data_IF_591632599165
#
_entry.id   IF_591632599165
#
_cell.length_a   1.000
_cell.length_b   1.000
_cell.length_c   1.000
_cell.angle_alpha   90.00
_cell.angle_beta   90.00
_cell.angle_gamma   90.00
#
_symmetry.space_group_name_H-M   'P 1'
#
loop_
_entity.id
_entity.type
_entity.pdbx_description
1 polymer ?
#
# COMPACT_ATOMS: atom_id res chain seq x y z
N UNK A 1 -14.60 -8.15 -5.57
CA UNK A 1 -15.54 -6.90 -5.59
C UNK A 1 -15.16 -5.83 -4.18
N UNK A 2 -14.70 -6.90 -3.11
CA UNK A 2 -13.78 -6.08 -1.99
C UNK A 2 -12.88 -5.21 -2.01
N UNK A 3 -12.16 -4.97 -2.98
CA UNK A 3 -10.97 -4.08 -2.84
C UNK A 3 -11.20 -2.61 -3.35
N UNK A 4 -11.85 -2.46 -4.15
CA UNK A 4 -12.54 -1.37 -4.82
C UNK A 4 -13.39 -0.45 -4.06
N UNK A 5 -14.67 -1.14 -2.91
CA UNK A 5 -15.37 -0.77 -1.99
C UNK A 5 -14.49 -0.15 -0.87
N UNK A 6 -13.61 -0.74 -0.40
CA UNK A 6 -12.40 0.35 0.67
C UNK A 6 -12.12 1.53 0.05
N UNK A 7 -11.79 1.84 -0.91
CA UNK A 7 -11.35 3.41 -1.66
C UNK A 7 -12.76 4.08 -2.24
N UNK A 8 -13.45 4.05 -1.96
CA UNK A 8 -14.65 4.25 -3.11
C UNK A 8 -15.16 5.50 -2.13
N UNK A 9 -14.74 5.94 -1.42
CA UNK A 9 -15.56 6.82 -0.50
C UNK A 9 -14.72 8.46 -0.94
N UNK A 10 -13.66 8.43 -1.43
CA UNK A 10 -12.65 9.34 -0.69
C UNK A 10 -11.72 9.59 -2.23
N UNK A 11 -12.35 9.31 -3.54
CA UNK A 11 -11.66 9.64 -4.46
C UNK A 11 -11.80 10.80 -5.73
N UNK A 12 -10.61 11.55 -5.73
CA UNK A 12 -10.78 12.83 -6.39
C UNK A 12 -10.86 12.78 -7.56
N UNK A 13 -12.30 13.15 -8.89
CA UNK A 13 -12.22 12.77 -10.37
C UNK A 13 -12.09 13.64 -10.94
N UNK A 14 -11.54 13.53 -12.34
CA UNK A 14 -10.73 14.37 -13.91
C UNK A 14 -11.96 14.01 -14.25
N UNK A 15 -12.87 15.01 -15.06
CA UNK A 15 -13.91 14.68 -15.69
C UNK A 15 -13.87 15.59 -17.18
N UNK A 16 -12.77 16.56 -16.78
CA UNK A 16 -12.58 17.38 -17.76
C UNK A 16 -11.18 17.75 -18.02
N UNK A 17 -10.42 18.02 -19.45
CA UNK A 17 -9.45 18.58 -19.52
C UNK A 17 -9.43 19.80 -20.74
N UNK A 18 -8.95 20.99 -19.72
CA UNK A 18 -9.12 22.27 -20.49
C UNK A 18 -10.87 22.82 -20.41
N UNK A 19 -11.36 22.85 -21.75
CA UNK A 19 -12.48 22.87 -22.50
C UNK A 19 -14.06 21.62 -22.65
N UNK A 20 -13.14 20.56 -22.58
CA UNK A 20 -13.67 19.17 -23.05
C UNK A 20 -13.54 18.04 -21.88
N UNK A 21 -15.10 17.43 -22.37
CA UNK A 21 -15.09 16.34 -21.29
C UNK A 21 -14.22 15.39 -22.18
N UNK A 22 -13.70 14.51 -20.29
CA UNK A 22 -12.83 13.21 -21.02
C UNK A 22 -13.60 12.36 -21.38
N UNK A 23 -13.26 11.50 -22.48
CA UNK A 23 -14.21 9.88 -22.82
C UNK A 23 -14.31 9.29 -21.82
N UNK A 24 -13.24 9.14 -21.15
CA UNK A 24 -13.18 8.44 -19.53
C UNK A 24 -12.70 9.24 -18.24
N UNK A 25 -13.18 9.23 -17.78
CA UNK A 25 -12.98 9.67 -16.03
C UNK A 25 -11.58 9.42 -15.33
N UNK A 26 -10.58 10.10 -15.24
CA UNK A 26 -9.61 9.82 -14.86
C UNK A 26 -9.29 9.87 -12.99
N UNK A 27 -9.10 8.90 -12.34
CA UNK A 27 -8.79 9.03 -10.92
C UNK A 27 -7.42 9.48 -10.47
N UNK A 28 -7.58 10.51 -9.81
CA UNK A 28 -6.34 11.07 -8.95
C UNK A 28 -6.41 10.02 -7.89
N UNK A 29 -4.82 9.66 -7.90
CA UNK A 29 -4.61 8.46 -6.77
C UNK A 29 -4.79 8.29 -5.68
N UNK A 30 -5.83 7.69 -5.12
CA UNK A 30 -5.99 7.72 -3.33
C UNK A 30 -4.80 6.54 -2.50
N UNK A 31 -3.81 5.94 -3.98
CA UNK A 31 -2.97 5.12 -3.37
C UNK A 31 -2.56 4.15 -4.94
N UNK A 32 -1.66 3.50 -5.00
CA UNK A 32 -1.51 2.67 -6.88
C UNK A 32 -1.24 1.03 -6.64
N UNK A 33 -1.84 0.96 -5.38
CA UNK A 33 -2.04 -0.35 -5.89
C UNK A 33 -2.56 -1.18 -7.27
N UNK A 34 -3.70 -0.37 -7.29
CA UNK A 34 -4.20 -1.07 -8.79
C UNK A 34 -3.22 -0.96 -10.25
N UNK A 35 -2.70 0.67 -10.36
CA UNK A 35 -1.53 0.58 -10.99
C UNK A 35 -0.39 -0.43 -10.89
N UNK A 36 0.34 -0.35 -9.98
CA UNK A 36 0.94 -1.30 -9.72
C UNK A 36 0.67 -2.86 -10.07
N UNK A 37 -0.34 -3.09 -9.59
CA UNK A 37 -0.84 -4.69 -9.92
C UNK A 37 -0.93 -4.66 -11.61
N UNK A 38 -1.59 -3.82 -12.29
CA UNK A 38 -1.22 -3.69 -13.66
C UNK A 38 -0.12 -3.39 -14.31
N UNK A 39 0.83 -2.90 -14.05
CA UNK A 39 2.42 -2.76 -14.19
C UNK A 39 3.00 -4.64 -13.90
N UNK A 40 2.53 -4.93 -12.71
CA UNK A 40 3.44 -5.93 -12.03
C UNK A 40 2.50 -7.47 -13.16
N UNK A 41 1.36 -7.74 -14.14
CA UNK A 41 0.73 -8.54 -14.57
C UNK A 41 1.50 -8.22 -16.08
N UNK A 42 2.16 -7.05 -16.54
CA UNK A 42 2.38 -7.14 -17.47
C UNK A 42 4.16 -7.17 -17.93
N UNK A 43 4.57 -6.84 -16.13
CA UNK A 43 6.50 -7.10 -16.11
C UNK A 43 6.68 -8.43 -15.39
N UNK A 44 6.17 -9.23 -14.70
CA UNK A 44 6.48 -10.71 -14.19
C UNK A 44 5.74 -11.89 -15.04
N UNK A 45 6.82 -12.67 -15.47
CA UNK A 45 6.39 -14.13 -16.55
C UNK A 45 7.26 -15.22 -15.52
N UNK A 46 8.39 -14.92 -14.91
CA UNK A 46 9.21 -15.91 -14.36
C UNK A 46 9.88 -15.43 -13.12
N UNK A 47 10.19 -16.93 -12.34
CA UNK A 47 10.55 -16.58 -11.08
C UNK A 47 11.92 -15.94 -11.21
N UNK A 48 12.79 -15.68 -12.55
CA UNK A 48 13.85 -14.76 -12.51
C UNK A 48 13.29 -13.43 -12.71
N UNK A 49 11.94 -12.64 -12.44
CA UNK A 49 11.73 -11.71 -12.52
C UNK A 49 11.59 -10.86 -10.99
N UNK A 50 11.59 -12.06 -10.12
CA UNK A 50 10.99 -11.50 -8.42
C UNK A 50 12.60 -11.99 -7.97
N UNK A 51 12.11 -11.32 -6.81
CA UNK A 51 11.65 -10.49 -6.31
C UNK A 51 11.58 -9.29 -6.90
N UNK A 52 10.34 -8.49 -7.19
CA UNK A 52 10.10 -7.43 -7.60
C UNK A 52 9.92 -6.21 -6.42
N UNK A 53 10.98 -5.06 -6.57
CA UNK A 53 11.43 -4.48 -4.93
C UNK A 53 11.13 -2.80 -5.43
N UNK A 54 10.01 -2.18 -5.83
CA UNK A 54 9.80 -1.12 -5.70
C UNK A 54 9.39 0.16 -4.93
N UNK A 55 10.08 1.22 -5.19
CA UNK A 55 8.98 2.37 -4.29
C UNK A 55 8.81 4.02 -4.90
N UNK A 56 8.00 4.57 -4.26
CA UNK A 56 8.29 5.76 -4.90
C UNK A 56 7.73 6.56 -4.11
N UNK A 57 8.31 8.21 -4.22
CA UNK A 57 8.03 9.27 -3.04
C UNK A 57 6.92 10.28 -4.11
N UNK A 58 5.69 10.37 -4.08
CA UNK A 58 4.99 10.81 -4.45
C UNK A 58 4.07 11.78 -3.45
N UNK A 59 2.59 12.88 -4.43
CA UNK A 59 1.61 13.22 -3.62
C UNK A 59 0.28 12.15 -3.97
N UNK A 60 -0.92 11.89 -3.06
CA UNK A 60 -1.47 11.61 -3.36
C UNK A 60 -2.41 12.68 -2.68
N UNK A 61 -4.35 12.16 -3.12
CA UNK A 61 -5.24 12.81 -3.07
C UNK A 61 -6.43 11.87 -2.45
N UNK A 62 -7.23 12.03 -0.95
CA UNK A 62 -7.84 11.14 -0.77
C UNK A 62 -9.00 13.19 -0.34
N UNK A 63 -9.87 12.78 -0.65
CA UNK A 63 -11.37 13.50 -0.02
C UNK A 63 -11.97 13.55 1.10
N UNK A 64 -10.56 13.68 2.46
CA UNK A 64 -11.22 13.74 3.59
C UNK A 64 -12.01 14.87 4.50
N UNK A 65 -13.21 14.17 5.06
CA UNK A 65 -13.91 15.15 5.49
C UNK A 65 -13.67 16.25 6.73
N UNK A 66 -12.88 15.69 7.25
CA UNK A 66 -12.19 16.78 8.03
C UNK A 66 -10.93 16.65 8.01
N UNK A 67 -9.98 18.13 8.03
CA UNK A 67 -8.08 17.80 8.02
C UNK A 67 -7.76 18.30 9.12
N UNK A 68 -6.58 17.81 9.33
CA UNK A 68 -5.65 18.29 10.57
C UNK A 68 -3.84 18.47 9.98
N UNK A 69 -3.43 19.65 9.82
CA UNK A 69 -2.20 19.55 9.51
C UNK A 69 -1.26 18.04 9.38
N UNK A 70 -0.53 18.19 8.84
CA UNK A 70 0.23 16.73 8.93
C UNK A 70 -0.64 15.31 8.88
N UNK A 71 -1.51 15.16 10.19
CA UNK A 71 -2.10 14.15 10.25
C UNK A 71 -2.94 13.88 9.56
N UNK A 72 -4.02 14.44 9.06
CA UNK A 72 -5.20 14.15 8.15
C UNK A 72 -5.08 15.47 7.15
N UNK A 73 -4.74 15.43 5.58
CA UNK A 73 -4.94 15.87 4.95
C UNK A 73 -5.33 15.46 3.19
N UNK A 74 -6.34 16.89 2.41
CA UNK A 74 -6.63 16.25 1.27
C UNK A 74 -5.78 15.51 0.37
N UNK A 75 -4.63 15.82 0.15
CA UNK A 75 -3.50 15.88 -0.56
C UNK A 75 -1.76 16.00 0.68
N UNK A 76 -1.48 14.99 0.98
CA UNK A 76 -0.48 14.58 1.72
C UNK A 76 1.27 13.80 0.69
N UNK A 77 1.90 14.35 0.85
CA UNK A 77 3.46 13.59 0.76
C UNK A 77 3.50 12.34 1.39
N UNK A 78 3.88 11.17 0.72
CA UNK A 78 4.11 9.96 1.42
C UNK A 78 5.50 9.19 0.52
N UNK A 79 5.64 8.42 1.17
CA UNK A 79 6.02 7.13 0.64
C UNK A 79 5.41 5.92 0.50
N UNK A 80 5.40 5.36 -0.78
CA UNK A 80 4.78 3.83 -0.98
C UNK A 80 5.54 2.79 -1.65
N UNK A 81 5.61 1.88 -1.22
CA UNK A 81 6.62 0.48 -1.49
C UNK A 81 5.46 -0.66 -1.41
N UNK A 82 6.03 -0.77 -2.94
CA UNK A 82 4.82 -2.25 -3.47
C UNK A 82 5.89 -3.22 -4.19
N UNK A 83 5.44 -4.64 -3.66
CA UNK A 83 7.01 -5.67 -3.87
C UNK A 83 5.97 -7.00 -4.37
N UNK A 84 6.68 -7.57 -4.98
CA UNK A 84 6.21 -8.94 -5.56
C UNK A 84 6.95 -10.24 -5.07
N UNK A 85 6.70 -11.19 -4.72
CA UNK A 85 7.97 -12.49 -4.21
C UNK A 85 7.76 -13.70 -4.83
N UNK A 86 8.69 -14.89 -4.65
CA UNK A 86 7.86 -15.94 -5.15
C UNK A 86 7.37 -16.82 -4.03
N UNK A 87 7.56 -16.44 -2.81
CA UNK A 87 7.23 -17.21 -2.01
C UNK A 87 6.58 -16.36 -0.44
N UNK A 88 5.14 -16.81 0.29
CA UNK A 88 4.84 -16.37 1.39
C UNK A 88 5.90 -15.65 2.48
N UNK A 89 6.97 -16.46 2.09
CA UNK A 89 8.09 -16.40 3.40
C UNK A 89 8.77 -15.39 3.18
N UNK A 90 9.18 -14.65 1.82
CA UNK A 90 9.68 -13.93 1.65
C UNK A 90 8.83 -12.50 1.37
N UNK A 91 8.10 -12.57 1.01
CA UNK A 91 6.81 -11.69 1.35
C UNK A 91 6.69 -11.50 2.52
N UNK A 92 6.43 -11.84 3.18
CA UNK A 92 6.48 -11.59 5.49
C UNK A 92 7.64 -11.43 5.75
N UNK A 93 8.60 -11.71 4.78
CA UNK A 93 10.33 -11.33 5.56
C UNK A 93 10.55 -9.89 5.63
N UNK A 94 9.80 -9.31 3.98
CA UNK A 94 9.78 -8.35 3.39
C UNK A 94 8.94 -7.26 4.38
N UNK A 95 7.90 -7.75 4.82
CA UNK A 95 6.83 -6.94 5.41
C UNK A 95 7.09 -6.74 6.77
N UNK A 96 7.49 -7.25 7.11
CA UNK A 96 8.46 -7.42 8.79
C UNK A 96 9.59 -6.08 8.47
N UNK A 97 10.82 -6.35 7.64
CA UNK A 97 12.30 -5.56 7.26
C UNK A 97 11.57 -4.18 7.42
N UNK A 98 10.43 -3.85 6.47
CA UNK A 98 10.06 -2.40 6.34
C UNK A 98 8.87 -1.65 8.01
N UNK A 99 8.12 -2.60 8.37
CA UNK A 99 8.04 -2.38 9.76
C UNK A 99 9.31 -2.11 10.50
N UNK A 100 10.30 -2.52 10.56
CA UNK A 100 11.59 -2.29 11.59
C UNK A 100 12.33 -0.85 11.11
N UNK A 101 12.31 -0.80 9.45
CA UNK A 101 12.41 0.24 8.88
C UNK A 101 11.80 1.88 9.50
N UNK A 102 10.51 1.82 9.51
CA UNK A 102 9.94 3.02 10.05
C UNK A 102 9.54 3.14 11.54
N UNK A 103 9.80 1.86 12.39
CA UNK A 103 9.92 2.28 13.54
C UNK A 103 11.25 2.20 13.94
N UNK A 104 12.69 1.73 13.03
CA UNK A 104 14.45 2.71 13.31
C UNK A 104 13.92 4.37 13.24
N UNK A 105 13.13 4.49 12.20
CA UNK A 105 13.39 6.22 11.46
C UNK A 105 12.31 6.71 12.55
N UNK A 106 11.10 6.34 13.23
CA UNK A 106 10.65 7.24 14.28
C UNK A 106 11.41 7.24 15.50
N UNK A 107 11.86 6.23 15.99
CA UNK A 107 13.08 6.40 17.06
C UNK A 107 14.55 6.83 16.87
N UNK A 108 15.13 6.55 16.07
CA UNK A 108 16.40 7.31 15.72
C UNK A 108 16.69 8.52 15.29
N UNK A 109 15.50 8.99 14.09
CA UNK A 109 15.62 10.01 13.28
C UNK A 109 14.90 11.34 14.17
N UNK A 110 13.46 10.97 14.54
CA UNK A 110 12.14 11.69 14.85
C UNK A 110 12.75 11.89 16.36
N UNK A 111 13.25 10.85 16.98
CA UNK A 111 12.74 11.13 18.45
C UNK A 111 11.90 10.50 19.76
N UNK A 112 11.07 10.30 18.15
CA UNK A 112 9.31 9.58 18.56
C UNK A 112 9.26 7.99 19.07
N UNK A 113 9.21 7.48 20.12
CA UNK A 113 8.72 6.37 20.81
C UNK A 113 7.71 6.04 19.84
N UNK A 114 8.14 4.43 19.84
CA UNK A 114 6.78 3.70 18.46
C UNK A 114 6.71 2.14 19.57
N UNK A 115 5.58 1.45 19.13
CA UNK A 115 5.09 0.07 19.50
C UNK A 115 4.64 -0.39 18.14
N UNK A 116 5.86 -1.75 17.72
CA UNK A 116 5.46 -2.25 16.95
C UNK A 116 4.41 -3.31 17.06
N UNK A 117 3.16 -3.50 16.20
CA UNK A 117 2.04 -4.06 16.29
C UNK A 117 1.83 -5.04 15.40
N UNK A 118 0.51 -5.65 15.08
CA UNK A 118 -0.14 -6.03 14.24
C UNK A 118 -1.46 -5.81 14.52
N UNK A 119 -1.99 -4.77 13.52
CA UNK A 119 -3.34 -4.73 13.49
C UNK A 119 -4.67 -5.73 13.84
N UNK A 120 -5.90 -5.98 14.46
CA UNK A 120 -6.61 -7.07 14.44
C UNK A 120 -7.43 -6.59 12.98
N UNK A 121 -8.27 -8.15 13.27
CA UNK A 121 -8.82 -8.24 11.59
C UNK A 121 -9.87 -6.81 11.26
N UNK A 122 -10.12 -6.49 12.52
CA UNK A 122 -11.27 -5.44 12.06
C UNK A 122 -10.55 -4.15 11.74
N UNK A 123 -8.90 -4.12 11.90
CA UNK A 123 -8.97 -2.56 11.55
C UNK A 123 -7.68 -3.14 10.64
N UNK A 124 -7.28 -3.99 10.30
CA UNK A 124 -6.07 -4.17 9.07
C UNK A 124 -7.03 -3.67 8.03
N UNK A 125 -5.85 -3.69 7.21
CA UNK A 125 -6.23 -3.11 5.53
C UNK A 125 -6.83 -3.91 4.97
N UNK A 126 -7.63 -3.03 3.98
CA UNK A 126 -8.80 -4.32 3.48
C UNK A 126 -8.20 -4.98 2.30
N UNK A 127 -8.45 -6.65 2.99
CA UNK A 127 -7.73 -7.71 1.42
C UNK A 127 -6.20 -8.09 1.53
N UNK A 128 -5.69 -7.25 2.82
CA UNK A 128 -4.50 -7.71 3.37
C UNK A 128 -4.55 -9.15 4.35
N UNK A 129 -3.91 -9.88 4.17
CA UNK A 129 -3.33 -11.31 4.92
C UNK A 129 -3.64 -10.70 6.07
N UNK A 130 -2.58 -9.60 7.19
CA UNK A 130 -1.88 -9.12 7.62
C UNK A 130 -1.83 -7.82 7.92
N UNK A 131 -1.47 -6.38 8.63
CA UNK A 131 -1.46 -5.59 8.36
C UNK A 131 -0.77 -5.38 10.03
N UNK A 132 0.48 -5.08 9.52
CA UNK A 132 1.72 -4.33 10.83
C UNK A 132 1.47 -2.87 10.78
N UNK A 133 1.66 -2.14 12.29
CA UNK A 133 1.84 -0.97 12.58
C UNK A 133 2.57 -0.31 13.20
N UNK A 134 3.08 0.66 13.00
CA UNK A 134 3.82 1.69 14.37
C UNK A 134 2.57 2.48 14.81
N UNK A 135 2.70 2.29 16.11
CA UNK A 135 1.83 3.29 16.58
C UNK A 135 2.82 4.06 17.43
N UNK A 136 2.22 5.76 17.86
CA UNK A 136 2.86 6.93 18.55
C UNK A 136 1.72 7.33 19.71
N UNK A 137 2.48 7.66 20.52
CA UNK A 137 1.37 8.37 21.71
C UNK A 137 1.31 9.87 21.62
N UNK A 138 0.37 10.62 21.25
CA UNK A 138 0.75 12.09 21.25
C UNK A 138 0.38 12.90 22.38
N UNK A 139 1.06 13.98 22.60
CA UNK A 139 1.08 14.68 24.23
C UNK A 139 -0.42 14.86 24.37
N UNK A 140 -1.41 14.94 23.95
CA UNK A 140 -2.84 14.94 24.30
C UNK A 140 -3.65 13.52 24.66
N UNK A 141 -2.53 12.34 24.91
CA UNK A 141 -2.70 10.80 25.29
C UNK A 141 -3.39 10.30 24.03
N UNK A 142 -3.48 10.54 22.84
CA UNK A 142 -4.04 10.00 21.64
C UNK A 142 -2.99 9.08 21.33
N UNK A 143 -3.43 7.79 20.41
CA UNK A 143 -2.62 7.09 19.88
C UNK A 143 -3.08 7.90 18.48
N UNK A 144 -1.83 7.51 17.57
CA UNK A 144 -1.74 7.72 15.91
C UNK A 144 -0.81 6.48 15.08
N UNK A 145 -0.94 6.30 14.69
CA UNK A 145 -0.89 5.29 13.44
C UNK A 145 0.57 5.77 12.85
N UNK A 146 1.71 5.84 12.78
CA UNK A 146 2.77 6.66 12.51
C UNK A 146 3.48 5.80 11.04
N UNK A 147 3.00 4.80 10.56
CA UNK A 147 3.57 3.67 9.67
C UNK A 147 2.68 2.49 9.60
N UNK A 148 2.45 1.91 8.49
CA UNK A 148 2.20 0.95 8.34
C UNK A 148 2.72 -0.09 6.83
N UNK A 149 2.79 -1.65 7.33
CA UNK A 149 3.46 -2.91 6.68
C UNK A 149 2.11 -3.91 6.26
N UNK A 150 2.16 -4.02 5.31
CA UNK A 150 1.24 -5.07 4.24
C UNK A 150 1.52 -6.25 3.76
N UNK A 151 1.03 -7.19 4.66
CA UNK A 151 1.00 -8.73 3.85
C UNK A 151 -0.03 -8.65 3.10
N UNK A 152 -0.57 -9.02 2.06
CA UNK A 152 -0.99 -8.97 0.97
C UNK A 152 -1.26 -10.49 0.61
N UNK A 153 -0.46 -11.25 0.67
CA UNK A 153 -0.19 -12.43 -0.38
C UNK A 153 -0.72 -12.94 -1.11
N UNK A 154 -1.62 -13.35 -1.62
CA UNK A 154 -1.79 -13.76 -3.06
C UNK A 154 -3.41 -12.78 -3.68
N UNK A 155 -3.65 -11.85 -2.92
CA UNK A 155 -5.79 -11.77 -3.24
C UNK A 155 -5.20 -10.84 -4.12
N UNK A 156 -4.25 -9.72 -4.07
CA UNK A 156 -4.39 -8.73 -5.74
C UNK A 156 -3.44 -9.58 -6.78
N UNK A 157 -2.53 -10.43 -6.81
CA UNK A 157 -2.48 -11.15 -7.51
C UNK A 157 -3.63 -12.34 -8.42
N UNK A 158 -4.13 -12.56 -7.38
CA UNK A 158 -5.18 -13.05 -8.17
C UNK A 158 -6.26 -12.38 -9.14
N UNK A 159 -7.01 -11.44 -8.34
CA UNK A 159 -7.66 -10.37 -8.84
C UNK A 159 -7.09 -10.19 -9.95
N UNK A 160 -6.05 -9.48 -10.01
CA UNK A 160 -5.06 -8.77 -11.43
C UNK A 160 -4.72 -9.98 -12.50
N UNK A 161 -4.44 -11.18 -11.98
CA UNK A 161 -4.24 -12.35 -12.58
C UNK A 161 -2.66 -12.17 -12.95
N UNK A 162 -1.72 -12.22 -11.70
CA UNK A 162 -0.37 -11.58 -12.03
C UNK A 162 0.32 -13.42 -12.04
N UNK A 163 0.94 -13.69 -12.43
CA UNK A 163 1.19 -15.22 -12.84
C UNK A 163 2.96 -15.06 -13.46
N UNK A 164 3.40 -16.29 -12.39
CA UNK A 164 4.88 -16.47 -13.27
C UNK A 164 4.77 -18.02 -13.00
N UNK A 165 5.59 -18.02 -14.17
CA UNK A 165 6.65 -19.54 -14.30
C UNK A 165 7.39 -20.12 -12.78
N UNK A 166 7.44 -20.60 -12.26
CA UNK A 166 8.15 -21.36 -11.45
C UNK A 166 9.31 -22.33 -11.98
N UNK A 167 10.55 -22.25 -10.44
CA UNK A 167 11.66 -23.43 -11.43
C UNK A 167 11.27 -25.05 -11.53
N UNK A 168 9.73 -24.98 -10.96
CA UNK A 168 9.44 -26.10 -11.67
C UNK A 168 8.16 -26.26 -12.90
N UNK A 169 8.45 -24.92 -13.44
CA UNK A 169 7.73 -24.73 -14.90
C UNK A 169 6.19 -24.99 -14.07
N UNK A 170 5.52 -24.59 -13.16
CA UNK A 170 4.20 -24.32 -13.11
C UNK A 170 4.03 -22.98 -13.02
N UNK A 171 2.58 -22.82 -13.08
CA UNK A 171 2.44 -21.45 -12.89
C UNK A 171 1.80 -20.80 -11.50
N UNK A 172 2.28 -20.34 -11.27
CA UNK A 172 1.83 -19.50 -9.42
C UNK A 172 1.70 -18.24 -9.66
N UNK A 173 0.66 -17.65 -8.28
CA UNK A 173 0.64 -16.27 -8.36
C UNK A 173 1.93 -15.76 -7.20
N UNK A 174 2.38 -14.82 -7.76
CA UNK A 174 2.90 -13.65 -6.84
C UNK A 174 2.50 -13.19 -5.11
#
# INVERSE_FOLDING_TARGET
KDHVEGFAPEVAWVTQGGLNELPERLCVRPTSETLFCDFYKNDIHSYRDLPKVYNQWCSVVRWEKETRPFLRSREFLWQEGHTAHATAEESQERTLQMLNVYAKFLEEVLAIPAIKGQKTEKEKFAGAVATYTVEALMHDGKALQSGTSHNFGDGFAKAFGIQFADKDNTLKYV
#
